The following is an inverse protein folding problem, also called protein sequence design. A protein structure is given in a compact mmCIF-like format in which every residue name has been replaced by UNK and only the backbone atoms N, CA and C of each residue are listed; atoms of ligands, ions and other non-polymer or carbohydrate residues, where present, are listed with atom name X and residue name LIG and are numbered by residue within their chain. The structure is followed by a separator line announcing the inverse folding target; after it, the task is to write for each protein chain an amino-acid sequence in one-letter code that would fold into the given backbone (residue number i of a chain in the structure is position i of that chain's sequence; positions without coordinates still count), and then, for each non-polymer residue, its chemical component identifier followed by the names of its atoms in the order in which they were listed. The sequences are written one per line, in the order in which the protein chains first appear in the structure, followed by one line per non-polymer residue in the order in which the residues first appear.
data_IF_208180535185
#
_entry.id   IF_208180535185
#
_cell.length_a   1.000
_cell.length_b   1.000
_cell.length_c   1.000
_cell.angle_alpha   90.00
_cell.angle_beta   90.00
_cell.angle_gamma   90.00
#
_symmetry.space_group_name_H-M   'P 1'
#
loop_
_entity.id
_entity.type
_entity.pdbx_description
1 polymer ?
#
# COMPACT_ATOMS: atom_id res chain seq x y z
N UNK A 1 13.47 6.21 -27.21
CA UNK A 1 13.98 5.08 -26.31
C UNK A 1 13.25 4.69 -25.67
N UNK A 2 13.15 3.37 -26.05
CA UNK A 2 12.39 2.07 -25.62
C UNK A 2 11.73 1.93 -24.49
N UNK A 3 10.89 2.03 -23.52
CA UNK A 3 10.23 1.58 -22.09
C UNK A 3 10.34 0.17 -22.42
N UNK A 4 11.66 -0.13 -21.52
CA UNK A 4 12.26 -1.44 -21.16
C UNK A 4 10.61 -2.28 -20.87
N UNK A 5 10.54 -3.32 -21.35
CA UNK A 5 9.82 -3.92 -21.06
C UNK A 5 9.92 -4.98 -19.89
N UNK A 6 10.61 -4.51 -18.65
CA UNK A 6 10.91 -5.34 -17.39
C UNK A 6 9.59 -5.67 -16.68
N UNK A 7 9.00 -7.31 -16.72
CA UNK A 7 8.17 -7.67 -15.78
C UNK A 7 8.15 -7.14 -14.57
N UNK A 8 6.85 -6.90 -13.98
CA UNK A 8 6.62 -6.08 -13.15
C UNK A 8 7.00 -7.31 -11.96
N UNK A 9 7.99 -6.59 -11.52
CA UNK A 9 8.86 -7.07 -9.80
C UNK A 9 7.72 -7.33 -8.99
N UNK A 10 6.20 -7.11 -8.85
CA UNK A 10 5.74 -7.64 -7.94
C UNK A 10 4.23 -7.57 -8.66
N UNK A 11 3.34 -8.84 -7.99
CA UNK A 11 2.29 -8.66 -8.33
C UNK A 11 1.06 -8.96 -7.05
N UNK A 12 0.20 -7.87 -6.75
CA UNK A 12 -0.52 -8.21 -5.34
C UNK A 12 -1.97 -8.42 -5.82
N UNK A 13 -2.68 -9.20 -5.06
CA UNK A 13 -4.27 -9.71 -5.17
C UNK A 13 -4.40 -8.97 -3.96
N UNK A 14 -5.97 -7.78 -4.71
CA UNK A 14 -6.46 -7.69 -3.41
C UNK A 14 -8.18 -7.88 -3.39
N UNK A 15 -8.50 -9.01 -2.26
CA UNK A 15 -9.84 -9.15 -2.65
C UNK A 15 -10.80 -8.39 -1.68
N UNK A 16 -12.12 -7.80 -2.21
CA UNK A 16 -13.12 -7.06 -1.03
C UNK A 16 -14.25 -8.14 -1.10
N UNK A 17 -14.45 -8.15 0.53
CA UNK A 17 -15.15 -8.56 0.75
C UNK A 17 -16.30 -7.95 1.81
N UNK A 18 -17.22 -7.69 2.00
CA UNK A 18 -18.16 -7.15 3.32
C UNK A 18 -17.30 -6.33 3.84
N UNK A 19 -16.99 -5.43 2.63
CA UNK A 19 -16.20 -3.51 3.00
C UNK A 19 -14.72 -4.25 3.77
N UNK A 20 -14.22 -5.27 3.76
CA UNK A 20 -12.68 -5.24 3.97
C UNK A 20 -11.63 -5.80 2.99
N UNK A 21 -10.85 -5.27 3.30
CA UNK A 21 -10.18 -5.76 1.83
C UNK A 21 -8.63 -6.38 2.28
N UNK A 22 -8.49 -7.97 1.77
CA UNK A 22 -7.64 -8.70 1.85
C UNK A 22 -6.78 -8.67 0.58
N UNK A 23 -5.44 -8.28 0.68
CA UNK A 23 -4.04 -8.18 0.23
C UNK A 23 -3.08 -8.83 0.32
N UNK A 24 -2.64 -9.58 -0.73
CA UNK A 24 -1.38 -10.62 -0.42
C UNK A 24 -0.48 -10.59 -2.12
N UNK A 25 0.70 -10.88 -1.82
CA UNK A 25 1.51 -11.41 -3.36
C UNK A 25 1.62 -12.48 -3.89
N UNK A 26 1.02 -12.59 -5.08
CA UNK A 26 1.23 -13.94 -5.56
C UNK A 26 2.27 -14.42 -5.55
N UNK A 27 3.63 -13.54 -5.22
CA UNK A 27 4.79 -14.19 -5.50
C UNK A 27 5.45 -14.52 -3.66
N UNK A 28 4.76 -14.32 -2.81
CA UNK A 28 4.71 -14.34 -1.37
C UNK A 28 3.32 -14.50 -0.57
N UNK A 29 2.65 -15.93 -1.11
CA UNK A 29 1.34 -15.59 0.13
C UNK A 29 1.27 -15.91 1.19
N UNK A 30 2.55 -15.61 1.85
CA UNK A 30 2.28 -16.34 3.27
C UNK A 30 2.27 -15.20 4.00
N UNK A 31 2.14 -13.74 3.57
CA UNK A 31 2.22 -12.39 4.35
C UNK A 31 0.90 -11.78 3.63
N UNK A 32 0.14 -11.50 4.48
CA UNK A 32 -1.71 -11.19 4.52
C UNK A 32 -2.07 -9.70 4.95
N UNK A 33 -2.12 -9.07 4.22
CA UNK A 33 -2.18 -7.59 4.81
C UNK A 33 -4.36 -7.30 5.08
N UNK A 34 -5.01 -7.50 5.68
CA UNK A 34 -6.49 -7.25 6.27
C UNK A 34 -6.71 -5.78 6.59
N UNK A 35 -7.25 -4.95 5.93
CA UNK A 35 -7.84 -3.84 5.83
C UNK A 35 -9.39 -3.22 6.51
N UNK A 36 -9.32 -3.33 7.71
CA UNK A 36 -10.60 -2.91 8.12
C UNK A 36 -10.89 -1.83 8.75
N UNK A 37 -11.56 -0.92 7.54
CA UNK A 37 -12.15 0.37 8.12
C UNK A 37 -13.32 0.23 9.14
N UNK A 38 -14.23 -0.15 9.01
CA UNK A 38 -15.44 -0.23 9.79
C UNK A 38 -14.88 -0.68 11.34
N UNK A 39 -13.61 -1.37 11.34
CA UNK A 39 -13.36 -1.80 12.35
C UNK A 39 -11.96 -1.30 12.77
N UNK A 40 -11.95 0.09 12.26
CA UNK A 40 -10.39 0.96 12.29
C UNK A 40 -9.11 -0.03 12.17
N UNK A 41 -8.65 -0.84 11.54
CA UNK A 41 -7.49 -1.69 11.79
C UNK A 41 -7.02 -2.43 10.57
N UNK A 42 -6.01 -2.36 10.42
CA UNK A 42 -4.97 -3.20 9.68
C UNK A 42 -4.82 -4.30 10.58
N UNK A 43 -4.61 -5.59 9.72
CA UNK A 43 -4.04 -6.64 10.67
C UNK A 43 -2.94 -7.51 9.87
N UNK A 44 -2.12 -7.78 10.10
CA UNK A 44 -0.79 -8.47 9.21
C UNK A 44 -0.62 -10.05 9.55
N UNK A 45 -1.01 -10.62 9.02
CA UNK A 45 -0.60 -12.29 9.16
C UNK A 45 0.62 -12.75 8.56
N UNK A 46 1.05 -13.29 9.27
CA UNK A 46 2.26 -14.13 8.97
C UNK A 46 1.89 -15.85 9.15
N UNK A 47 1.94 -16.90 7.69
CA UNK A 47 1.09 -17.97 8.17
C UNK A 47 2.67 -18.62 8.14
N UNK A 48 4.03 -18.43 7.76
CA UNK A 48 4.89 -19.26 8.57
C UNK A 48 5.46 -19.22 9.39
N UNK A 49 5.07 -18.44 10.11
CA UNK A 49 5.48 -17.71 11.71
C UNK A 49 4.18 -18.38 12.63
N UNK A 50 2.88 -18.47 12.12
CA UNK A 50 1.75 -18.38 12.43
C UNK A 50 1.50 -17.44 13.33
N UNK A 51 2.13 -16.20 13.07
CA UNK A 51 1.46 -14.74 14.01
C UNK A 51 0.07 -14.03 13.26
N UNK A 52 -0.16 -13.24 13.72
CA UNK A 52 -0.72 -12.13 13.82
C UNK A 52 -0.54 -10.74 14.63
N UNK A 53 -0.54 -10.12 13.60
CA UNK A 53 0.14 -8.34 14.66
C UNK A 53 -1.13 -7.03 14.21
N UNK A 54 -1.87 -6.34 14.75
CA UNK A 54 -2.57 -5.55 14.54
C UNK A 54 -2.51 -4.13 14.83
N UNK A 55 -2.47 -3.30 13.97
CA UNK A 55 -2.55 -1.69 13.76
C UNK A 55 -3.69 -1.09 13.93
N UNK A 56 -4.06 0.21 14.41
CA UNK A 56 -4.63 1.03 14.39
C UNK A 56 -5.04 2.27 12.95
N UNK A 57 -5.98 2.34 12.23
CA UNK A 57 -5.64 3.08 11.18
C UNK A 57 -5.54 4.62 11.77
N UNK A 58 -6.17 4.87 12.83
CA UNK A 58 -5.80 6.16 13.39
C UNK A 58 -4.62 6.39 13.65
N UNK A 59 -3.63 5.62 14.41
CA UNK A 59 -2.31 5.48 15.03
C UNK A 59 -1.51 5.97 13.47
N UNK A 60 -1.65 4.85 12.86
CA UNK A 60 -0.86 5.19 11.18
C UNK A 60 -1.53 6.61 11.00
N UNK A 61 -2.19 6.66 10.58
CA UNK A 61 -2.70 8.18 10.27
C UNK A 61 -1.99 9.35 11.26
N UNK A 62 -2.37 9.28 12.53
CA UNK A 62 -1.64 10.08 13.70
C UNK A 62 -0.24 10.00 13.02
N UNK A 63 0.75 8.75 13.01
CA UNK A 63 2.35 8.89 13.11
C UNK A 63 2.51 9.72 11.50
N UNK A 64 1.79 9.34 10.81
CA UNK A 64 1.61 10.54 9.54
C UNK A 64 2.27 11.71 9.23
N UNK A 65 1.04 12.44 10.63
CA UNK A 65 1.27 13.48 10.32
C UNK A 65 2.25 14.12 11.09
N UNK A 66 2.85 13.68 12.70
CA UNK A 66 3.82 13.92 13.26
C UNK A 66 5.06 13.61 12.39
N UNK A 67 5.23 12.30 11.67
CA UNK A 67 6.02 12.72 10.13
C UNK A 67 6.21 13.87 9.25
N UNK A 68 5.30 14.05 8.95
CA UNK A 68 5.05 15.13 7.95
C UNK A 68 5.35 16.64 8.91
N UNK A 69 5.42 16.71 9.70
CA UNK A 69 5.59 17.86 10.64
C UNK A 69 7.19 18.03 10.94
N UNK A 70 7.78 17.32 11.02
CA UNK A 70 9.33 16.74 10.95
C UNK A 70 9.67 16.93 9.60
N UNK A 71 9.31 16.33 8.60
CA UNK A 71 9.89 16.60 7.40
C UNK A 71 10.07 17.84 6.82
N UNK A 72 8.95 18.67 7.43
CA UNK A 72 8.78 19.75 6.81
C UNK A 72 9.96 20.90 7.42
N UNK A 73 10.32 20.35 8.63
CA UNK A 73 11.23 21.51 9.28
C UNK A 73 12.67 20.29 8.83
N UNK A 74 13.08 20.10 7.98
CA UNK A 74 14.09 18.88 7.50
C UNK A 74 14.49 19.34 6.17
N UNK A 75 16.10 18.70 6.13
CA UNK A 75 16.38 18.55 4.62
C UNK A 75 15.53 17.68 4.03
N UNK A 76 14.84 16.88 3.86
CA UNK A 76 13.27 16.18 3.28
C UNK A 76 12.36 17.43 2.72
N UNK A 77 12.34 18.27 3.06
CA UNK A 77 11.32 19.42 2.92
C UNK A 77 11.41 19.66 1.53
N UNK A 78 12.42 19.08 0.84
CA UNK A 78 11.73 19.57 -0.52
C UNK A 78 11.22 18.25 -1.26
N UNK A 79 11.66 16.90 -1.16
CA UNK A 79 10.75 15.87 -1.51
C UNK A 79 9.57 15.87 -0.75
N UNK A 80 9.18 16.63 0.15
CA UNK A 80 7.52 16.95 0.23
C UNK A 80 7.09 17.41 -0.27
N UNK A 81 7.60 18.54 -0.94
CA UNK A 81 7.04 19.64 -2.37
C UNK A 81 6.77 19.15 -3.38
N UNK A 82 8.19 17.80 -3.69
CA UNK A 82 8.36 17.23 -4.82
C UNK A 82 6.46 16.45 -5.27
N UNK A 83 6.44 15.68 -3.85
CA UNK A 83 5.07 15.10 -3.52
C UNK A 83 4.12 15.26 -4.06
N UNK A 84 4.21 16.90 -3.82
CA UNK A 84 2.72 17.40 -4.06
C UNK A 84 2.12 17.78 -5.61
N UNK A 85 3.32 17.58 -6.59
CA UNK A 85 3.17 17.40 -7.91
C UNK A 85 2.74 16.72 -8.50
N UNK A 86 1.67 17.03 -8.87
CA UNK A 86 0.33 15.69 -9.51
C UNK A 86 0.14 16.22 -11.16
N UNK A 87 0.05 15.40 -11.80
CA UNK A 87 -0.25 15.64 -13.11
C UNK A 87 -1.71 14.47 -13.09
N UNK A 88 -2.42 14.71 -14.43
CA UNK A 88 -3.41 13.81 -14.79
C UNK A 88 -3.42 13.92 -15.90
N UNK A 89 -3.50 12.79 -16.74
CA UNK A 89 -4.10 12.69 -18.15
C UNK A 89 -5.02 11.98 -17.60
N UNK A 90 -6.01 12.43 -18.07
CA UNK A 90 -7.55 11.92 -17.99
C UNK A 90 -7.84 11.11 -19.57
N UNK A 91 -7.57 12.10 -20.60
CA UNK A 91 -7.48 10.56 -21.93
C UNK A 91 -6.74 9.69 -22.01
N UNK A 92 -5.93 9.30 -21.18
CA UNK A 92 -4.87 7.91 -21.17
C UNK A 92 -4.91 7.26 -19.81
N UNK A 93 -5.74 7.85 -18.57
CA UNK A 93 -6.09 7.61 -17.83
C UNK A 93 -4.84 7.62 -16.50
N UNK A 94 -3.64 8.00 -17.23
CA UNK A 94 -2.40 8.32 -16.81
C UNK A 94 -2.57 9.07 -15.28
N UNK A 95 -1.92 9.13 -14.28
CA UNK A 95 -1.50 9.97 -13.74
C UNK A 95 0.12 9.96 -12.81
N UNK A 96 0.47 10.71 -12.40
CA UNK A 96 2.11 11.09 -12.42
C UNK A 96 1.99 12.04 -10.90
N UNK A 97 2.72 11.37 -9.78
CA UNK A 97 3.25 12.28 -8.83
C UNK A 97 4.73 12.15 -8.50
N UNK A 98 5.00 13.48 -8.10
CA UNK A 98 6.44 13.59 -7.99
C UNK A 98 7.41 13.99 -9.16
N UNK A 99 8.60 14.07 -9.17
CA UNK A 99 9.88 14.05 -10.79
C UNK A 99 10.88 13.76 -10.32
N UNK A 100 11.95 14.55 -9.20
CA UNK A 100 13.39 14.16 -9.26
C UNK A 100 13.59 13.34 -8.80
N UNK A 101 13.70 13.38 -7.31
CA UNK A 101 14.03 12.56 -5.83
C UNK A 101 12.99 11.07 -5.90
N UNK A 102 11.56 11.29 -6.08
CA UNK A 102 10.49 10.38 -5.91
C UNK A 102 9.52 11.13 -7.31
N UNK A 103 9.24 10.15 -7.54
CA UNK A 103 8.04 9.51 -8.62
C UNK A 103 7.38 8.33 -8.61
N UNK A 104 6.08 8.83 -8.70
CA UNK A 104 5.03 7.69 -9.22
C UNK A 104 4.37 7.81 -10.43
N UNK A 105 3.61 6.80 -11.25
CA UNK A 105 3.12 6.77 -12.07
C UNK A 105 2.23 5.49 -12.21
N UNK A 106 0.91 5.68 -12.39
CA UNK A 106 0.00 4.86 -12.33
C UNK A 106 -0.76 5.02 -13.82
N UNK A 107 -0.65 3.56 -13.94
CA UNK A 107 -2.09 3.16 -15.28
C UNK A 107 -3.48 3.12 -14.20
N UNK A 108 -4.57 3.89 -14.60
CA UNK A 108 -6.16 3.36 -14.06
C UNK A 108 -6.55 2.78 -14.86
N UNK A 109 -7.76 2.47 -14.38
CA UNK A 109 -9.12 1.90 -14.58
C UNK A 109 -10.48 2.64 -13.85
N UNK A 110 -11.34 2.18 -14.60
CA UNK A 110 -13.04 2.52 -13.85
C UNK A 110 -12.48 1.42 -13.49
N UNK A 111 -13.56 1.11 -12.25
CA UNK A 111 -13.90 0.11 -11.41
C UNK A 111 -15.53 -0.02 -12.11
N UNK A 112 -16.18 -1.09 -11.99
CA UNK A 112 -17.68 -1.68 -12.35
C UNK A 112 -18.76 -0.87 -11.67
N UNK A 113 -17.84 -0.36 -10.07
CA UNK A 113 -19.15 0.12 -9.45
C UNK A 113 -18.18 0.84 -8.71
N UNK A 114 -18.63 2.63 -8.54
CA UNK A 114 -17.86 3.16 -7.69
C UNK A 114 -17.64 3.34 -6.59
N UNK A 115 -18.21 2.77 -5.46
CA UNK A 115 -17.64 2.04 -4.52
C UNK A 115 -16.62 1.37 -3.86
N UNK A 116 -16.13 0.81 -5.42
CA UNK A 116 -15.18 0.03 -5.13
C UNK A 116 -13.43 1.01 -5.63
N UNK A 117 -13.67 2.30 -5.92
CA UNK A 117 -12.88 3.24 -5.64
C UNK A 117 -12.82 3.60 -4.42
N UNK A 118 -13.58 3.72 -3.61
CA UNK A 118 -13.32 4.54 -2.33
C UNK A 118 -12.75 3.39 -1.38
N UNK A 119 -12.99 2.34 -1.75
CA UNK A 119 -13.15 1.27 -0.55
C UNK A 119 -10.94 0.58 -1.04
N UNK A 120 -10.96 0.70 -2.09
CA UNK A 120 -9.68 0.45 -2.70
C UNK A 120 -8.72 1.91 -2.35
N UNK A 121 -9.10 3.08 -2.64
CA UNK A 121 -8.26 4.43 -1.72
C UNK A 121 -8.34 4.11 -0.25
N UNK A 122 -9.32 3.80 0.71
CA UNK A 122 -8.68 3.62 1.83
C UNK A 122 -7.89 2.27 2.25
N UNK A 123 -8.13 1.44 1.24
CA UNK A 123 -7.20 0.24 1.79
C UNK A 123 -5.55 0.83 0.95
N UNK A 124 -5.26 1.34 0.03
CA UNK A 124 -4.15 1.88 -0.60
C UNK A 124 -3.83 3.11 0.15
N UNK A 125 -4.36 3.74 1.06
CA UNK A 125 -4.21 4.73 1.75
C UNK A 125 -3.53 4.26 3.27
N UNK A 126 -4.11 2.88 3.81
CA UNK A 126 -3.82 2.23 4.91
C UNK A 126 -2.32 1.77 4.88
N UNK A 127 -2.24 0.91 3.86
CA UNK A 127 -0.87 0.10 2.95
C UNK A 127 0.29 1.20 2.95
N UNK A 128 0.06 2.36 2.53
CA UNK A 128 1.07 3.37 2.01
C UNK A 128 1.28 4.00 3.61
N UNK A 129 0.65 4.52 4.68
CA UNK A 129 0.87 4.55 5.74
C UNK A 129 1.76 3.36 6.58
N UNK A 130 1.19 2.36 7.01
CA UNK A 130 2.04 1.19 7.27
C UNK A 130 3.18 0.85 6.76
N UNK A 131 3.59 1.05 5.75
CA UNK A 131 4.72 1.10 4.78
C UNK A 131 5.64 1.83 5.41
N UNK A 132 5.54 3.69 5.58
CA UNK A 132 5.65 3.83 6.00
C UNK A 132 6.22 3.92 7.28
N UNK A 133 5.77 3.30 8.12
CA UNK A 133 5.74 3.06 9.71
C UNK A 133 6.78 1.68 9.93
N UNK A 134 6.42 0.49 9.24
CA UNK A 134 7.35 -0.21 9.21
C UNK A 134 8.78 0.23 8.82
N UNK A 135 9.40 1.22 7.85
CA UNK A 135 10.32 1.81 7.48
C UNK A 135 10.60 3.24 7.23
N UNK A 136 10.50 3.64 8.38
CA UNK A 136 10.86 5.36 8.89
C UNK A 136 11.60 5.92 8.02
N UNK A 137 12.89 5.06 7.31
CA UNK A 137 13.36 5.84 5.86
C UNK A 137 13.37 6.38 4.71
N UNK A 138 11.68 5.12 5.11
CA UNK A 138 10.67 5.09 3.58
C UNK A 138 9.69 6.16 3.30
N UNK A 139 9.64 6.91 3.97
CA UNK A 139 8.57 8.05 4.49
C UNK A 139 8.50 9.28 3.41
N UNK A 140 9.69 9.78 2.64
CA UNK A 140 8.99 10.20 1.35
C UNK A 140 8.23 9.62 0.26
N UNK A 141 8.48 8.83 0.07
CA UNK A 141 8.05 7.51 -1.05
C UNK A 141 6.46 7.44 -0.63
N UNK A 142 6.16 7.56 1.20
CA UNK A 142 4.77 7.75 1.10
C UNK A 142 4.30 8.63 0.82
N UNK A 143 4.76 9.70 1.20
CA UNK A 143 3.56 10.91 1.00
C UNK A 143 3.38 10.94 -0.64
N UNK A 144 4.40 10.43 -1.62
CA UNK A 144 3.91 10.84 -2.73
C UNK A 144 2.64 9.89 -3.44
N UNK A 145 2.89 8.37 -2.46
CA UNK A 145 1.93 7.31 -2.42
C UNK A 145 0.54 7.76 -2.19
N UNK A 146 0.51 8.62 -0.98
CA UNK A 146 -0.90 8.91 -0.78
C UNK A 146 -1.59 10.29 -1.57
N UNK A 147 -0.82 11.29 -2.15
CA UNK A 147 -1.25 11.89 -3.20
C UNK A 147 -1.48 11.46 -4.34
N UNK A 148 -1.03 9.77 -4.59
CA UNK A 148 -1.50 9.26 -6.32
C UNK A 148 -2.72 8.99 -5.30
N UNK A 149 -2.87 8.18 -4.26
CA UNK A 149 -3.76 7.51 -3.84
C UNK A 149 -5.45 8.46 -4.27
N UNK A 150 -5.23 9.62 -3.38
CA UNK A 150 -5.86 11.06 -3.35
C UNK A 150 -6.26 10.78 -4.60
N UNK A 151 -4.99 11.12 -5.93
CA UNK A 151 -5.50 11.66 -7.39
C UNK A 151 -6.58 10.46 -7.76
N UNK A 152 -6.16 9.51 -7.80
CA UNK A 152 -6.54 8.33 -8.13
C UNK A 152 -8.45 7.99 -7.93
N UNK A 153 -8.38 8.44 -6.21
CA UNK A 153 -9.49 8.32 -5.52
C UNK A 153 -10.78 9.39 -6.00
N UNK A 154 -9.70 10.78 -6.83
CA UNK A 154 -10.85 12.00 -6.99
C UNK A 154 -11.31 11.52 -8.93
N UNK A 155 -10.95 10.65 -9.32
CA UNK A 155 -11.50 10.19 -10.77
C UNK A 155 -12.14 9.02 -10.26
N UNK A 156 -12.80 8.64 -9.54
CA UNK A 156 -13.48 7.35 -9.35
C UNK A 156 -12.42 6.01 -9.75
N UNK A 157 -11.18 6.02 -9.90
CA UNK A 157 -10.61 4.88 -10.72
C UNK A 157 -10.24 3.80 -9.57
N UNK A 158 -9.34 2.97 -10.14
CA UNK A 158 -8.49 2.03 -9.40
C UNK A 158 -7.18 2.11 -10.00
N UNK A 159 -6.19 1.63 -10.01
CA UNK A 159 -5.05 1.24 -10.44
C UNK A 159 -4.74 -0.40 -11.19
N UNK A 160 -4.55 -0.60 -12.32
CA UNK A 160 -3.98 -1.64 -12.77
C UNK A 160 -2.34 -2.22 -12.82
N UNK A 161 -1.82 -0.85 -12.61
CA UNK A 161 -0.23 -0.84 -12.71
C UNK A 161 0.34 0.34 -12.10
N UNK A 162 1.24 0.02 -11.07
CA UNK A 162 1.72 1.51 -10.46
C UNK A 162 3.25 1.46 -10.99
N UNK A 163 4.26 2.46 -10.65
CA UNK A 163 5.78 2.16 -11.40
C UNK A 163 6.40 3.68 -10.17
N UNK A 164 6.96 2.78 -9.10
CA UNK A 164 7.92 3.85 -8.25
C UNK A 164 9.33 4.22 -9.11
N UNK A 165 9.87 5.81 -9.04
CA UNK A 165 11.10 5.65 -9.23
C UNK A 165 11.95 6.31 -7.83
N UNK A 166 12.73 5.84 -7.17
CA UNK A 166 13.58 6.69 -6.43
C UNK A 166 14.80 7.05 -7.03
N UNK A 167 15.35 8.31 -7.16
CA UNK A 167 16.43 8.45 -7.55
C UNK A 167 17.37 8.71 -6.07
N UNK A 168 18.31 8.00 -5.71
CA UNK A 168 19.25 8.51 -4.79
C UNK A 168 20.33 9.39 -5.33
N UNK A 169 21.15 10.11 -4.30
CA UNK A 169 21.74 11.19 -4.68
C UNK A 169 22.79 10.99 -5.27
N UNK A 170 23.24 9.89 -5.78
CA UNK A 170 24.45 9.60 -6.56
C UNK A 170 23.68 9.37 -8.30
N UNK A 171 22.62 9.93 -8.21
CA UNK A 171 21.77 9.89 -9.42
C UNK A 171 21.05 8.23 -9.32
N UNK A 172 21.83 7.14 -8.58
CA UNK A 172 20.75 6.06 -9.46
C UNK A 172 19.30 5.75 -9.03
N UNK A 173 18.81 5.19 -9.80
CA UNK A 173 17.78 5.11 -10.23
C UNK A 173 17.02 3.58 -9.47
N UNK A 174 16.10 3.51 -8.65
CA UNK A 174 15.20 2.25 -7.92
C UNK A 174 14.41 2.44 -8.73
N UNK A 175 13.44 1.52 -9.86
CA UNK A 175 12.13 1.50 -10.18
C UNK A 175 11.58 -0.02 -9.72
N UNK A 176 10.28 0.17 -8.87
CA UNK A 176 9.49 -0.83 -8.97
C UNK A 176 8.23 -0.37 -9.49
N UNK A 177 7.88 -1.88 -10.23
CA UNK A 177 6.96 -2.03 -11.12
C UNK A 177 5.65 -3.28 -10.41
N UNK A 178 4.21 -2.94 -10.12
CA UNK A 178 3.58 -3.43 -9.12
C UNK A 178 2.20 -4.03 -10.06
N UNK A 179 2.06 -4.97 -10.70
CA UNK A 179 0.70 -5.23 -10.80
C UNK A 179 -0.37 -5.37 -9.90
N UNK A 180 -1.58 -4.51 -10.04
CA UNK A 180 -2.68 -4.64 -9.24
C UNK A 180 -3.71 -5.39 -9.75
N UNK A 181 -4.21 -6.30 -9.01
CA UNK A 181 -5.12 -7.15 -9.06
C UNK A 181 -6.25 -6.82 -8.28
N UNK A 182 -7.24 -6.29 -7.92
CA UNK A 182 -8.38 -5.72 -7.36
C UNK A 182 -9.75 -6.34 -7.65
N UNK A 183 -10.25 -7.12 -6.84
CA UNK A 183 -11.71 -7.52 -7.86
C UNK A 183 -12.52 -7.89 -6.50
N UNK A 184 -14.09 -7.27 -6.51
CA UNK A 184 -15.27 -7.70 -5.58
C UNK A 184 -15.48 -8.95 -6.32
N UNK A 185 -15.73 -9.45 -7.26
CA UNK A 185 -16.47 -10.42 -8.09
C UNK A 185 -15.60 -11.72 -7.89
N UNK A 186 -15.56 -12.38 -5.99
CA UNK A 186 -14.72 -13.69 -5.74
C UNK A 186 -15.68 -14.97 -6.72
N UNK A 187 -14.13 -15.43 -6.69
CA UNK A 187 -14.53 -16.81 -7.45
C UNK A 187 -14.50 -17.68 -6.17
N UNK A 188 -14.87 -19.09 -6.57
CA UNK A 188 -14.99 -19.68 -5.53
C UNK A 188 -13.48 -19.82 -4.47
N UNK A 189 -12.25 -19.87 -5.37
CA UNK A 189 -11.31 -19.88 -5.26
C UNK A 189 -10.80 -18.63 -4.17
N UNK A 190 -11.07 -17.24 -4.55
CA UNK A 190 -11.26 -16.11 -3.80
C UNK A 190 -11.98 -16.31 -2.58
N UNK A 191 -13.33 -16.99 -2.69
CA UNK A 191 -13.78 -17.02 -1.42
C UNK A 191 -13.08 -18.25 -0.43
N UNK A 192 -12.70 -18.78 -0.82
CA UNK A 192 -11.99 -19.81 0.01
C UNK A 192 -10.56 -19.64 0.63
N UNK A 193 -9.61 -18.69 -0.34
CA UNK A 193 -8.72 -17.43 0.25
C UNK A 193 -9.17 -16.42 1.26
N UNK A 194 -10.16 -16.08 1.26
CA UNK A 194 -11.03 -15.44 2.37
C UNK A 194 -11.18 -16.16 3.76
N UNK A 195 -11.50 -17.41 3.19
CA UNK A 195 -12.26 -17.81 4.56
C UNK A 195 -10.70 -18.11 5.04
N UNK A 196 -9.82 -19.08 4.21
CA UNK A 196 -8.46 -19.05 4.94
C UNK A 196 -8.16 -18.27 6.15
N UNK A 197 -8.00 -17.00 5.14
CA UNK A 197 -7.26 -15.86 5.99
C UNK A 197 -8.23 -15.71 7.37
N UNK A 198 -9.72 -15.73 7.23
CA UNK A 198 -10.49 -15.93 8.48
C UNK A 198 -9.91 -16.75 9.83
N UNK A 199 -9.87 -17.99 9.28
CA UNK A 199 -9.38 -19.08 10.09
C UNK A 199 -7.93 -18.77 10.48
N UNK A 200 -7.06 -18.12 9.80
CA UNK A 200 -5.71 -17.75 10.58
C UNK A 200 -6.13 -16.81 11.37
N UNK A 201 -6.63 -15.92 11.20
CA UNK A 201 -7.55 -14.66 12.07
C UNK A 201 -7.63 -14.92 13.39
N UNK A 202 -8.34 -16.38 13.44
CA UNK A 202 -8.73 -16.85 14.67
C UNK A 202 -8.27 -17.93 15.42
N UNK A 203 -7.36 -18.61 14.72
CA UNK A 203 -5.93 -19.59 15.40
C UNK A 203 -4.83 -18.99 15.91
N UNK A 204 -3.80 -17.87 14.69
CA UNK A 204 -2.81 -17.53 15.46
C UNK A 204 -2.99 -16.49 16.65
N UNK A 205 -1.93 -16.31 17.43
CA UNK A 205 -1.73 -15.67 18.38
C UNK A 205 -1.58 -14.08 17.71
N UNK A 206 -1.92 -13.15 18.20
CA UNK A 206 -1.68 -11.83 18.29
C UNK A 206 -0.63 -11.30 19.26
N UNK A 207 0.19 -10.75 18.39
CA UNK A 207 1.61 -9.81 19.02
C UNK A 207 1.85 -8.63 18.27
N UNK A 208 2.93 -7.96 19.06
CA UNK A 208 3.30 -6.84 19.44
C UNK A 208 3.43 -6.24 17.99
N UNK A 209 3.40 -4.72 17.49
CA UNK A 209 3.56 -4.61 15.42
C UNK A 209 5.35 -4.79 15.50
N UNK A 210 5.97 -4.32 16.96
CA UNK A 210 7.52 -4.43 16.76
C UNK A 210 7.73 -5.89 16.72
N UNK A 211 7.27 -6.73 17.74
CA UNK A 211 7.67 -8.24 16.90
C UNK A 211 7.22 -8.59 15.75
N UNK A 212 6.89 -8.24 15.11
CA UNK A 212 6.17 -8.78 13.74
C UNK A 212 7.28 -8.26 13.07
N UNK A 213 7.37 -7.33 12.76
CA UNK A 213 8.56 -6.63 12.10
C UNK A 213 9.76 -6.77 12.54
N UNK A 214 10.38 -7.19 13.58
CA UNK A 214 11.72 -7.14 14.01
C UNK A 214 11.37 -8.67 14.93
N UNK A 215 11.68 -9.86 14.03
CA UNK A 215 11.43 -11.51 14.89
C UNK A 215 12.78 -11.63 15.85
N UNK A 216 13.76 -10.75 15.82
CA UNK A 216 14.69 -11.23 16.93
C UNK A 216 14.39 -10.41 18.11
N UNK A 217 13.36 -9.68 18.30
CA UNK A 217 12.72 -9.45 19.63
C UNK A 217 11.81 -10.37 20.47
N UNK A 218 12.62 -10.55 21.55
CA UNK A 218 11.91 -11.71 21.91
C UNK A 218 10.33 -11.53 22.97
N UNK A 219 9.51 -12.62 22.43
CA UNK A 219 8.01 -12.70 22.92
C UNK A 219 8.02 -12.53 24.91
N UNK A 220 7.47 -11.26 25.54
CA UNK A 220 7.52 -11.22 26.49
C UNK A 220 6.52 -11.94 26.89
N UNK A 221 6.96 -13.41 27.94
CA UNK A 221 5.78 -14.17 28.69
C UNK A 221 5.52 -13.73 29.49
#
# INVERSE_FOLDING_TARGET
MQADQAKPSLQSVTLFHNGVAYDYSRDTPHQVTIVDGAANRVVLIDSNRQIQSRVNLQELQSFMDQVRAEMASSSLSAALEDSKLVQVDSATGLITVGRDSIAYLAKTQHPEKPEMAQLYAMFANATAQLNAWQYPGQNPPAFARLQLNQAISQQAAIPSEITRTVTSGRGQKNIVRSRVHATWRLTPEDQQQVEQFTKMLLAYPSIEIGQYMNPAVPMKR
#
